data_IF_422161900282
#
_entry.id   IF_422161900282
#
_cell.length_a   1.000
_cell.length_b   1.000
_cell.length_c   1.000
_cell.angle_alpha   90.00
_cell.angle_beta   90.00
_cell.angle_gamma   90.00
#
_symmetry.space_group_name_H-M   'P 1'
#
loop_
_entity.id
_entity.type
_entity.pdbx_description
1 polymer ?
#
# COMPACT_ATOMS: atom_id res chain seq x y z
N UNK A 1 -59.50 -51.08 6.41
CA UNK A 1 -60.44 -50.84 4.92
C UNK A 1 -58.90 -50.72 4.06
N UNK A 2 -59.19 -51.36 2.94
CA UNK A 2 -57.69 -51.45 1.77
C UNK A 2 -58.33 -50.27 0.92
N UNK A 3 -57.17 -48.76 0.25
CA UNK A 3 -57.11 -49.02 -0.76
C UNK A 3 -56.27 -49.45 -1.92
N UNK A 4 -56.27 -49.86 -2.78
CA UNK A 4 -55.12 -49.57 -3.96
C UNK A 4 -55.95 -48.99 -5.36
N UNK A 5 -55.00 -48.38 -5.89
CA UNK A 5 -55.22 -48.45 -7.40
C UNK A 5 -54.90 -47.25 -7.89
N UNK A 6 -54.25 -46.89 -8.94
CA UNK A 6 -53.74 -46.52 -10.25
C UNK A 6 -53.97 -45.59 -10.77
N UNK A 7 -53.18 -44.79 -11.20
CA UNK A 7 -53.60 -43.82 -12.27
C UNK A 7 -52.77 -42.44 -12.21
N UNK A 8 -51.38 -42.01 -12.68
CA UNK A 8 -50.98 -41.55 -13.83
C UNK A 8 -51.65 -40.19 -14.48
N UNK A 9 -51.76 -39.18 -13.95
CA UNK A 9 -51.93 -37.92 -14.69
C UNK A 9 -50.12 -37.14 -14.25
N UNK A 10 -49.91 -36.85 -15.98
CA UNK A 10 -48.69 -35.57 -16.52
C UNK A 10 -48.70 -34.50 -15.56
N UNK A 11 -48.33 -33.87 -15.01
CA UNK A 11 -48.36 -32.46 -15.01
C UNK A 11 -46.65 -32.33 -15.07
N UNK A 12 -45.95 -32.55 -16.70
CA UNK A 12 -44.96 -31.86 -17.34
C UNK A 12 -44.95 -30.48 -16.83
N UNK A 13 -44.37 -29.51 -16.13
CA UNK A 13 -44.61 -28.05 -16.20
C UNK A 13 -42.67 -27.78 -15.65
N UNK A 14 -42.30 -27.37 -16.99
CA UNK A 14 -40.90 -26.28 -17.00
C UNK A 14 -40.00 -26.52 -15.79
N UNK A 15 -38.62 -27.16 -16.02
CA UNK A 15 -37.68 -27.24 -15.17
C UNK A 15 -36.92 -25.77 -15.92
N UNK A 16 -37.48 -24.88 -15.19
CA UNK A 16 -36.24 -23.30 -15.44
C UNK A 16 -35.30 -24.17 -15.26
N UNK A 17 -34.13 -24.05 -16.33
CA UNK A 17 -32.82 -23.65 -16.29
C UNK A 17 -32.38 -22.40 -16.11
N UNK A 18 -32.22 -21.59 -14.59
CA UNK A 18 -31.57 -20.45 -14.54
C UNK A 18 -30.33 -20.90 -14.26
N UNK A 19 -29.77 -20.89 -15.12
CA UNK A 19 -27.89 -20.82 -14.95
C UNK A 19 -27.33 -19.30 -14.55
N UNK A 20 -27.38 -19.01 -13.32
CA UNK A 20 -27.25 -17.75 -12.66
C UNK A 20 -25.18 -17.86 -13.23
N UNK A 21 -24.89 -17.69 -14.25
CA UNK A 21 -23.68 -17.04 -14.41
C UNK A 21 -23.22 -15.91 -13.19
N UNK A 22 -22.96 -16.21 -12.11
CA UNK A 22 -22.30 -15.21 -10.91
C UNK A 22 -20.72 -15.32 -11.64
N UNK A 23 -20.78 -14.33 -13.19
CA UNK A 23 -19.60 -13.89 -13.14
C UNK A 23 -19.05 -13.23 -12.11
N UNK A 24 -18.00 -13.41 -11.07
CA UNK A 24 -17.07 -12.88 -10.21
C UNK A 24 -15.84 -12.81 -10.82
N UNK A 25 -15.71 -11.59 -11.54
CA UNK A 25 -15.12 -10.77 -11.79
C UNK A 25 -13.97 -10.58 -10.23
N UNK A 26 -13.40 -11.32 -10.10
CA UNK A 26 -12.57 -11.21 -9.01
C UNK A 26 -11.07 -10.77 -9.88
N UNK A 27 -11.16 -9.83 -9.81
CA UNK A 27 -9.45 -9.15 -10.08
C UNK A 27 -8.49 -10.21 -9.09
N UNK A 28 -7.58 -11.01 -8.86
CA UNK A 28 -6.94 -11.12 -8.20
C UNK A 28 -5.79 -10.38 -8.37
N UNK A 29 -5.42 -9.68 -7.55
CA UNK A 29 -4.48 -8.44 -7.00
C UNK A 29 -3.65 -9.35 -6.06
N UNK A 30 -3.36 -10.44 -7.07
CA UNK A 30 -1.91 -11.21 -6.36
C UNK A 30 -0.95 -10.08 -5.89
N UNK A 31 -0.89 -10.15 -4.65
CA UNK A 31 -0.02 -9.47 -3.96
C UNK A 31 1.07 -10.41 -4.13
N UNK A 32 2.49 -9.63 -5.10
CA UNK A 32 3.50 -10.27 -5.36
C UNK A 32 3.99 -10.58 -3.98
N UNK A 33 4.03 -11.52 -3.34
CA UNK A 33 5.27 -12.03 -2.86
C UNK A 33 6.12 -11.97 -3.60
N UNK A 34 6.86 -10.53 -3.11
CA UNK A 34 8.50 -10.67 -3.94
C UNK A 34 9.06 -11.76 -3.04
N UNK A 35 10.48 -12.71 -3.89
CA UNK A 35 11.14 -13.29 -3.08
C UNK A 35 11.58 -12.67 -1.92
N UNK A 36 11.97 -13.29 -0.74
CA UNK A 36 12.33 -13.10 0.44
C UNK A 36 11.41 -12.72 1.62
N UNK A 37 10.37 -12.88 1.84
CA UNK A 37 9.38 -12.59 2.58
C UNK A 37 8.87 -10.57 2.50
N UNK A 38 8.97 -10.11 1.55
CA UNK A 38 8.66 -8.72 1.41
C UNK A 38 7.09 -8.40 1.29
N UNK A 39 7.07 -7.47 1.74
CA UNK A 39 5.65 -7.32 1.55
C UNK A 39 5.47 -5.99 0.56
N UNK A 40 5.19 -6.28 -0.98
CA UNK A 40 4.90 -5.22 -1.89
C UNK A 40 3.56 -5.83 -2.56
N UNK A 41 2.73 -4.96 -1.67
CA UNK A 41 1.32 -5.28 -2.26
C UNK A 41 1.56 -3.72 -2.90
N UNK A 42 0.83 -4.28 -4.53
CA UNK A 42 0.13 -3.16 -5.50
C UNK A 42 -1.19 -2.61 -5.41
N UNK A 43 -1.45 -1.26 -5.70
CA UNK A 43 -2.54 -1.29 -5.56
C UNK A 43 -2.93 0.01 -4.49
N UNK A 44 -4.33 0.36 -3.94
CA UNK A 44 -4.28 1.22 -3.13
C UNK A 44 -4.44 0.69 -1.50
N UNK A 45 -3.48 1.55 -0.53
CA UNK A 45 -3.31 0.84 0.67
C UNK A 45 -3.14 2.32 1.59
N UNK A 46 -2.56 1.78 2.74
CA UNK A 46 -2.69 2.97 3.79
C UNK A 46 -0.65 3.09 3.85
N UNK A 47 -0.37 4.63 4.12
CA UNK A 47 0.71 4.20 4.72
C UNK A 47 1.02 5.83 5.73
N UNK A 48 2.14 6.07 6.64
CA UNK A 48 2.78 7.09 7.37
C UNK A 48 3.48 7.58 6.24
N UNK A 49 3.71 9.21 6.58
CA UNK A 49 4.88 9.82 6.18
C UNK A 49 5.69 10.46 6.62
N UNK A 50 6.25 10.85 6.66
CA UNK A 50 8.02 11.63 7.11
C UNK A 50 8.64 12.17 5.97
N UNK A 51 9.41 13.13 6.16
CA UNK A 51 9.96 14.40 5.63
C UNK A 51 11.60 13.66 5.89
N UNK A 52 12.42 13.79 4.98
CA UNK A 52 14.12 13.78 5.32
C UNK A 52 14.66 14.68 4.43
N UNK A 53 15.91 14.72 4.67
CA UNK A 53 16.95 15.37 3.84
C UNK A 53 18.01 14.37 3.36
N UNK A 54 18.93 14.80 2.35
CA UNK A 54 20.19 13.93 2.03
C UNK A 54 20.48 12.69 0.95
N UNK A 55 19.22 12.63 0.03
CA UNK A 55 19.18 11.22 -1.41
C UNK A 55 20.20 11.44 -1.55
N UNK A 56 21.62 11.77 -2.00
CA UNK A 56 22.48 11.93 -2.50
C UNK A 56 22.92 10.48 -3.44
N UNK A 57 23.15 9.70 -2.22
CA UNK A 57 23.65 8.42 -2.55
C UNK A 57 22.48 7.43 -2.05
N UNK A 58 21.20 7.29 -3.08
CA UNK A 58 20.43 6.61 -2.26
C UNK A 58 20.44 4.69 -2.48
N UNK A 59 19.08 4.31 -1.98
CA UNK A 59 19.54 2.49 -1.75
C UNK A 59 19.60 1.96 -2.95
N UNK A 60 18.71 2.80 -3.64
CA UNK A 60 18.69 2.34 -5.21
C UNK A 60 19.89 2.30 -6.51
N UNK A 61 20.52 3.15 -5.57
CA UNK A 61 22.17 3.73 -6.39
C UNK A 61 22.09 4.36 -7.35
N UNK A 62 21.02 4.99 -7.70
CA UNK A 62 20.27 6.41 -8.62
C UNK A 62 19.30 7.16 -8.37
N UNK A 63 20.14 8.53 -7.87
CA UNK A 63 19.47 10.05 -7.61
C UNK A 63 18.38 10.32 -8.73
N UNK A 64 17.57 11.03 -8.52
CA UNK A 64 16.01 11.11 -9.40
C UNK A 64 15.63 12.72 -9.01
N UNK A 65 15.90 13.11 -10.33
CA UNK A 65 14.87 14.58 -9.99
C UNK A 65 13.65 14.38 -9.90
N UNK A 66 12.87 15.38 -9.37
CA UNK A 66 11.70 15.56 -8.75
C UNK A 66 11.06 15.20 -7.78
N UNK A 67 10.02 14.74 -7.39
CA UNK A 67 9.50 14.25 -6.26
C UNK A 67 10.06 12.44 -5.40
N UNK A 68 11.18 12.52 -4.85
CA UNK A 68 11.70 11.32 -4.28
C UNK A 68 11.16 10.68 -3.13
N UNK A 69 11.13 9.48 -2.69
CA UNK A 69 10.78 8.97 -1.74
C UNK A 69 11.66 7.51 -1.00
N UNK A 70 11.92 7.59 0.23
CA UNK A 70 12.35 6.12 0.72
C UNK A 70 10.95 5.47 1.35
N UNK A 71 11.03 4.02 1.02
CA UNK A 71 9.60 3.63 1.59
C UNK A 71 10.63 2.46 3.01
N UNK A 72 9.63 2.10 3.79
CA UNK A 72 10.31 0.98 4.60
C UNK A 72 10.57 -0.71 4.16
N UNK A 73 11.60 -0.94 4.83
CA UNK A 73 12.54 -1.85 4.30
C UNK A 73 11.90 -3.17 3.58
N UNK A 74 10.67 -3.36 4.91
CA UNK A 74 9.78 -4.55 4.31
C UNK A 74 9.48 -3.75 2.62
N UNK A 75 8.93 -3.01 2.77
CA UNK A 75 7.98 -3.06 1.53
C UNK A 75 9.16 -2.66 0.05
N UNK A 76 10.68 -2.31 0.61
CA UNK A 76 11.94 -1.64 -0.45
C UNK A 76 12.50 -2.86 -1.25
N UNK A 77 12.51 -4.18 0.20
CA UNK A 77 12.60 -5.54 -1.17
C UNK A 77 14.13 -5.58 -1.56
N UNK A 78 14.95 -5.17 -0.08
CA UNK A 78 16.00 -4.90 0.56
C UNK A 78 16.36 -5.03 1.57
N UNK A 79 18.18 -5.53 1.84
CA UNK A 79 18.43 -5.02 3.35
C UNK A 79 19.48 -3.85 2.87
N UNK A 80 19.91 -3.23 4.04
CA UNK A 80 21.09 -2.26 4.10
C UNK A 80 22.12 -3.11 3.71
N UNK A 81 23.16 -2.06 2.85
CA UNK A 81 24.20 -3.00 2.24
C UNK A 81 24.03 -4.12 0.94
N UNK A 82 22.69 -4.76 0.57
CA UNK A 82 22.60 -5.31 0.09
C UNK A 82 22.30 -4.89 -1.66
N UNK A 83 21.96 -3.64 -1.61
CA UNK A 83 21.39 -2.92 -3.13
C UNK A 83 20.30 -2.85 -3.36
N UNK A 84 20.05 -2.58 -4.53
CA UNK A 84 18.40 -2.15 -4.71
C UNK A 84 17.42 -3.31 -4.49
N UNK A 85 16.23 -2.61 -4.14
CA UNK A 85 15.11 -3.60 -4.17
C UNK A 85 14.16 -3.70 -5.30
N UNK A 86 13.23 -4.57 -5.37
CA UNK A 86 11.74 -4.60 -6.42
C UNK A 86 11.34 -3.25 -6.45
N UNK A 87 10.98 -2.55 -5.05
CA UNK A 87 10.54 -1.16 -5.18
C UNK A 87 11.37 -0.02 -6.16
N UNK A 88 12.19 -0.51 -6.33
CA UNK A 88 13.40 0.75 -6.89
C UNK A 88 12.34 1.34 -8.14
N UNK A 89 12.35 2.66 -8.50
CA UNK A 89 12.12 3.07 -9.55
C UNK A 89 10.76 3.46 -9.93
N UNK A 90 9.88 2.43 -8.88
CA UNK A 90 8.42 2.82 -8.64
C UNK A 90 7.74 3.35 -8.34
N UNK A 91 6.62 4.34 -9.04
CA UNK A 91 5.66 5.27 -8.56
C UNK A 91 4.59 5.31 -8.06
N UNK A 92 4.42 6.03 -6.89
CA UNK A 92 3.14 6.18 -5.88
C UNK A 92 2.40 7.32 -5.74
N UNK A 93 1.38 7.28 -5.97
CA UNK A 93 0.15 8.73 -5.64
C UNK A 93 0.25 8.71 -4.16
N UNK A 94 0.40 9.70 -3.76
CA UNK A 94 0.12 9.35 -2.04
C UNK A 94 -0.77 10.92 -1.95
N UNK A 95 -1.67 10.28 -0.73
CA UNK A 95 -2.50 11.60 -0.67
C UNK A 95 -2.87 11.46 1.00
N UNK A 96 -2.45 12.82 1.81
CA UNK A 96 -2.64 12.79 2.64
C UNK A 96 -4.17 12.90 3.53
N UNK A 97 -4.16 12.08 4.82
CA UNK A 97 -6.06 12.44 5.05
C UNK A 97 -5.90 12.56 6.63
N UNK A 98 -4.89 12.98 7.43
CA UNK A 98 -5.01 12.06 8.52
C UNK A 98 -3.54 12.99 9.42
N UNK A 99 -3.31 13.83 10.28
CA UNK A 99 -2.10 13.91 11.05
C UNK A 99 -2.54 13.10 12.37
N UNK A 100 -1.30 12.14 12.57
CA UNK A 100 -1.73 11.66 13.89
C UNK A 100 -0.81 12.28 15.32
N UNK A 101 -0.41 13.37 14.99
CA UNK A 101 -0.32 13.93 16.24
C UNK A 101 -1.13 15.16 16.57
N UNK A 102 -2.10 15.93 15.65
CA UNK A 102 -3.29 16.24 15.35
C UNK A 102 -4.67 15.76 14.96
N UNK A 103 -5.08 14.86 16.17
CA UNK A 103 -6.43 13.49 15.20
C UNK A 103 -7.85 15.00 15.02
N UNK A 104 -7.92 16.03 15.72
CA UNK A 104 -8.58 17.19 15.64
C UNK A 104 -8.72 17.67 14.55
N UNK A 105 -7.51 17.84 13.93
CA UNK A 105 -7.31 18.39 12.23
C UNK A 105 -8.20 18.19 11.85
N UNK A 106 -9.02 18.69 10.48
CA UNK A 106 -10.02 18.30 9.52
C UNK A 106 -9.24 18.83 8.08
N UNK A 107 -8.08 19.58 8.00
CA UNK A 107 -7.87 20.16 7.12
C UNK A 107 -7.80 20.99 6.57
N UNK A 108 -7.07 21.83 6.01
CA UNK A 108 -6.90 21.19 4.39
C UNK A 108 -5.80 20.23 4.48
N UNK A 109 -5.99 18.86 4.05
CA UNK A 109 -4.66 18.19 3.46
C UNK A 109 -3.62 18.93 2.74
N UNK A 110 -2.51 18.78 1.94
CA UNK A 110 -1.99 19.33 0.73
C UNK A 110 -2.06 17.99 -0.32
N UNK A 111 -1.72 18.70 -1.39
CA UNK A 111 -2.28 18.21 -2.59
C UNK A 111 -1.85 16.61 -2.82
N UNK A 112 -1.92 15.61 -3.65
CA UNK A 112 -1.72 14.30 -3.97
C UNK A 112 -0.38 14.69 -4.84
N UNK A 113 0.51 13.89 -4.38
CA UNK A 113 1.87 14.07 -4.95
C UNK A 113 2.36 12.45 -5.77
N UNK A 114 3.05 12.57 -6.93
CA UNK A 114 3.87 11.22 -6.99
C UNK A 114 5.01 11.50 -7.03
N UNK A 115 5.45 10.49 -6.34
CA UNK A 115 7.06 10.09 -5.57
C UNK A 115 7.45 8.79 -7.01
N UNK A 116 8.95 9.14 -6.95
CA UNK A 116 9.45 8.20 -7.42
C UNK A 116 10.32 7.18 -6.26
N UNK A 117 10.15 5.68 -5.78
CA UNK A 117 11.02 5.29 -5.01
C UNK A 117 12.27 5.50 -5.32
N UNK A 118 13.26 5.99 -4.77
CA UNK A 118 14.70 5.73 -4.71
C UNK A 118 15.81 5.57 -3.84
N UNK A 119 14.97 5.71 -2.64
CA UNK A 119 16.07 5.08 -1.57
C UNK A 119 15.14 4.56 -0.50
N UNK A 120 15.70 3.60 0.76
CA UNK A 120 14.97 2.85 1.93
C UNK A 120 15.37 3.44 2.87
N UNK A 121 13.95 3.27 3.95
CA UNK A 121 14.03 3.16 5.44
C UNK A 121 14.28 2.15 5.84
N UNK A 122 15.60 1.85 5.96
CA UNK A 122 15.89 0.73 7.34
C UNK A 122 15.38 1.17 8.51
N UNK A 123 14.60 -0.55 8.93
CA UNK A 123 14.08 -0.93 10.33
C UNK A 123 15.17 -0.25 11.67
N UNK A 124 16.42 -0.05 11.41
CA UNK A 124 17.17 0.25 12.68
C UNK A 124 17.05 1.55 12.41
N UNK A 125 17.01 1.91 14.04
CA UNK A 125 17.08 4.00 13.71
C UNK A 125 15.49 4.26 13.24
N UNK A 126 14.55 3.70 12.50
CA UNK A 126 13.75 4.48 12.41
C UNK A 126 12.40 3.42 12.72
N UNK A 127 12.35 2.76 13.95
CA UNK A 127 11.59 2.10 14.56
C UNK A 127 9.95 2.37 14.42
N UNK A 128 9.77 3.41 14.89
CA UNK A 128 8.35 4.19 15.03
C UNK A 128 7.90 4.22 13.65
N UNK A 129 8.50 4.14 12.08
CA UNK A 129 8.14 4.50 11.03
C UNK A 129 8.26 3.70 10.38
N UNK A 130 9.66 2.99 10.40
CA UNK A 130 9.92 1.88 9.27
C UNK A 130 10.30 0.78 10.09
N UNK A 131 9.89 0.47 11.35
CA UNK A 131 9.76 -0.69 11.69
C UNK A 131 8.86 -2.04 11.74
N UNK A 132 7.92 -2.06 10.16
CA UNK A 132 7.72 -2.88 10.18
C UNK A 132 8.37 -4.07 9.42
N UNK A 133 7.99 -5.52 10.18
CA UNK A 133 8.58 -6.74 9.80
C UNK A 133 8.05 -7.87 9.34
N UNK A 134 8.45 -9.10 8.69
CA UNK A 134 7.71 -10.03 8.22
C UNK A 134 6.60 -10.36 9.52
N UNK A 135 6.68 -10.57 10.91
CA UNK A 135 5.76 -11.20 11.99
C UNK A 135 5.42 -9.97 12.19
N UNK A 136 5.52 -8.84 11.86
CA UNK A 136 5.13 -7.62 12.68
C UNK A 136 4.55 -6.20 11.89
N UNK A 137 3.69 -6.63 11.04
CA UNK A 137 3.30 -5.76 9.39
C UNK A 137 3.07 -4.30 9.77
N UNK A 138 3.15 -3.60 11.10
CA UNK A 138 2.76 -2.32 11.53
C UNK A 138 3.58 -1.56 12.12
N UNK A 139 3.60 -0.37 11.44
CA UNK A 139 4.50 0.40 12.61
C UNK A 139 3.91 0.87 13.64
N UNK A 140 4.44 1.67 14.49
CA UNK A 140 3.88 2.81 16.24
C UNK A 140 2.16 3.21 15.43
N UNK A 141 2.19 3.34 14.59
CA UNK A 141 1.02 4.35 13.99
C UNK A 141 -0.39 3.32 13.07
N UNK A 142 0.20 2.18 13.33
CA UNK A 142 -0.91 0.82 12.37
C UNK A 142 -0.64 0.80 11.06
N UNK A 143 0.07 1.31 10.37
CA UNK A 143 0.63 1.62 9.36
C UNK A 143 1.56 0.56 8.65
N UNK A 144 1.04 0.07 7.36
CA UNK A 144 1.45 -1.39 7.12
C UNK A 144 2.95 -1.14 6.06
N UNK A 145 2.92 0.60 5.33
CA UNK A 145 4.18 0.82 4.88
C UNK A 145 4.18 2.09 5.47
N UNK A 146 6.21 2.38 5.50
CA UNK A 146 6.01 3.82 6.04
C UNK A 146 6.76 4.37 3.97
N UNK A 147 6.34 5.74 3.99
CA UNK A 147 6.89 6.41 2.72
C UNK A 147 7.70 7.44 3.53
N UNK A 148 8.82 7.87 2.95
CA UNK A 148 9.45 9.47 4.12
C UNK A 148 9.66 9.99 2.53
N UNK A 149 8.96 11.03 2.57
CA UNK A 149 9.48 12.10 1.10
C UNK A 149 10.31 12.72 1.14
N UNK A 150 11.32 12.86 0.34
CA UNK A 150 12.23 13.92 0.41
C UNK A 150 12.06 15.39 0.42
N UNK A 151 12.54 16.47 0.88
CA UNK A 151 12.67 17.52 0.71
C UNK A 151 13.86 17.88 -0.14
N UNK A 152 13.36 18.23 -1.46
CA UNK A 152 14.27 18.92 -2.36
C UNK A 152 14.54 19.97 -2.26
N UNK A 153 15.48 20.86 -1.75
CA UNK A 153 14.82 22.48 -1.45
C UNK A 153 14.68 22.90 -2.91
N UNK A 154 14.53 22.51 -3.45
CA UNK A 154 13.52 23.48 -4.46
C UNK A 154 12.16 23.93 -4.51
N UNK A 155 11.78 24.11 -3.11
CA UNK A 155 10.55 25.00 -2.67
C UNK A 155 9.40 25.28 -3.76
N UNK A 156 7.99 24.11 -3.53
CA UNK A 156 6.71 25.10 -3.99
C UNK A 156 5.99 24.50 -3.72
N UNK A 157 5.63 23.73 -2.14
CA UNK A 157 5.62 22.73 -1.73
C UNK A 157 5.00 23.56 -0.23
N UNK A 158 3.86 24.34 -0.11
CA UNK A 158 3.75 24.93 1.55
C UNK A 158 3.88 23.43 2.23
N UNK A 159 4.28 22.31 2.11
CA UNK A 159 3.72 21.06 3.09
C UNK A 159 4.32 21.33 4.17
N UNK A 160 3.60 21.23 5.17
CA UNK A 160 4.01 21.80 6.87
C UNK A 160 5.55 21.03 7.12
N UNK A 161 6.31 21.79 7.05
CA UNK A 161 8.11 20.75 7.52
C UNK A 161 7.34 20.05 9.09
N UNK A 162 7.50 19.37 9.23
CA UNK A 162 6.98 18.33 10.34
C UNK A 162 5.82 17.77 10.07
N UNK A 163 5.02 17.42 9.55
CA UNK A 163 3.55 17.19 9.24
C UNK A 163 3.86 15.97 8.94
N UNK A 164 3.88 14.88 10.28
CA UNK A 164 3.22 13.81 9.98
C UNK A 164 2.14 13.38 9.59
N UNK A 165 1.85 12.18 9.24
CA UNK A 165 0.47 12.25 8.02
C UNK A 165 0.23 10.63 7.56
N UNK A 166 -1.02 10.16 8.29
CA UNK A 166 -1.33 8.98 7.27
C UNK A 166 -2.24 9.34 5.76
N UNK A 167 -1.55 8.66 4.90
CA UNK A 167 -2.44 8.48 3.75
C UNK A 167 -2.67 7.40 3.27
N UNK A 168 -3.98 7.18 2.08
CA UNK A 168 -3.79 6.44 1.45
C UNK A 168 -3.32 6.62 0.04
N UNK A 169 -2.30 5.49 -0.68
CA UNK A 169 -2.18 5.23 -1.67
C UNK A 169 -2.58 4.78 -2.53
#
# INVERSE_FOLDING_TARGET
MTFNNKMIALFTSAIALGASLVGVRGTLVHPRATAGGYVQTAGPGSASFTMYTGCNQPACGIAASGYTAAISQLAFGSAPGLGPGDACGRCFALTGTEDPYSPSYTGPFGKSIVVKVTDMCPVAGNEAWCGQTATSQTNQFNMPVQAARLDHSNGHDNYGRNDHKKFKY
#
